data_IF_721138295789
#
_entry.id   IF_721138295789
#
_cell.length_a   1.000
_cell.length_b   1.000
_cell.length_c   1.000
_cell.angle_alpha   90.00
_cell.angle_beta   90.00
_cell.angle_gamma   90.00
#
_symmetry.space_group_name_H-M   'P 1'
#
loop_
_entity.id
_entity.type
_entity.pdbx_description
1 polymer ?
#
# COMPACT_ATOMS: atom_id res chain seq x y z
N UNK A 1 11.56 1.51 24.52
CA UNK A 1 11.70 1.16 24.47
C UNK A 1 10.85 0.91 23.65
N UNK A 2 10.54 0.56 23.32
CA UNK A 2 10.30 0.37 22.61
C UNK A 2 9.80 -0.51 22.25
N UNK A 3 10.14 -0.10 21.72
CA UNK A 3 9.07 -1.05 21.02
C UNK A 3 8.74 -1.58 20.38
N UNK A 4 8.06 -2.29 20.51
CA UNK A 4 7.62 -2.72 20.87
C UNK A 4 7.73 -3.75 19.68
N UNK A 5 7.54 -4.69 19.83
CA UNK A 5 7.46 -5.61 19.15
C UNK A 5 6.75 -5.97 17.97
N UNK A 6 5.94 -4.96 17.66
CA UNK A 6 4.53 -4.80 16.85
C UNK A 6 4.54 -5.71 15.72
N UNK A 7 3.56 -6.73 16.09
CA UNK A 7 3.52 -7.68 15.13
C UNK A 7 2.84 -6.94 14.24
N UNK A 8 2.25 -6.13 14.19
CA UNK A 8 1.40 -5.55 13.29
C UNK A 8 2.50 -4.50 12.34
N UNK A 9 3.56 -4.76 11.86
CA UNK A 9 4.15 -4.00 10.84
C UNK A 9 3.46 -3.34 9.84
N UNK A 10 2.59 -3.78 9.61
CA UNK A 10 1.39 -3.49 7.75
C UNK A 10 1.12 -1.86 8.34
N UNK A 11 0.42 -2.37 9.79
CA UNK A 11 -0.28 -0.69 9.72
C UNK A 11 0.93 -0.27 10.40
N UNK A 12 2.17 0.08 11.16
CA UNK A 12 2.70 0.53 11.57
C UNK A 12 3.54 1.00 10.38
N UNK A 13 3.38 0.87 9.39
CA UNK A 13 4.55 1.13 8.24
C UNK A 13 3.86 2.40 7.59
N UNK A 14 2.38 2.01 7.45
CA UNK A 14 1.59 3.08 6.89
C UNK A 14 0.62 4.46 7.69
N UNK A 15 1.92 5.25 7.28
CA UNK A 15 1.29 6.58 7.92
C UNK A 15 0.64 7.64 7.31
N UNK A 16 -0.15 8.81 8.31
CA UNK A 16 -1.51 9.31 7.26
C UNK A 16 -0.57 10.38 6.57
N UNK A 17 -0.95 10.50 5.38
CA UNK A 17 -0.29 11.39 4.30
C UNK A 17 -0.75 13.02 4.49
N UNK A 18 0.15 14.05 4.24
CA UNK A 18 -0.53 14.99 4.92
C UNK A 18 0.35 15.98 3.72
N UNK A 19 -0.51 17.38 3.21
CA UNK A 19 0.19 18.25 1.95
C UNK A 19 -0.17 18.04 0.78
N UNK A 20 0.01 18.46 -0.04
CA UNK A 20 0.08 18.57 -1.17
C UNK A 20 0.51 17.24 -1.94
N UNK A 21 1.98 17.09 -1.53
CA UNK A 21 2.07 15.62 -2.39
C UNK A 21 1.57 13.98 -2.01
N UNK A 22 0.44 14.12 -1.50
CA UNK A 22 -0.49 12.86 -1.46
C UNK A 22 -0.12 12.17 -1.96
N UNK A 23 -0.20 12.29 -3.20
CA UNK A 23 -0.52 10.84 -4.66
C UNK A 23 1.13 10.44 -4.45
N UNK A 24 2.35 11.43 -4.26
CA UNK A 24 3.92 11.24 -4.30
C UNK A 24 4.20 9.61 -3.04
N UNK A 25 3.38 10.56 -1.89
CA UNK A 25 3.50 9.77 -0.67
C UNK A 25 3.08 8.51 -0.60
N UNK A 26 1.78 8.61 -1.26
CA UNK A 26 1.07 7.17 -1.12
C UNK A 26 2.16 6.30 -2.19
N UNK A 27 2.20 6.42 -3.26
CA UNK A 27 3.26 5.42 -4.03
C UNK A 27 4.62 5.25 -3.23
N UNK A 28 5.21 6.40 -2.57
CA UNK A 28 6.69 6.17 -1.74
C UNK A 28 6.48 4.85 -0.48
N UNK A 29 5.29 5.35 -0.26
CA UNK A 29 4.53 4.87 0.81
C UNK A 29 4.85 3.14 0.46
N UNK A 30 3.82 3.08 -0.44
CA UNK A 30 3.60 1.40 0.06
C UNK A 30 4.67 0.88 -1.13
N UNK A 31 5.73 1.33 -2.39
CA UNK A 31 6.89 1.06 -2.46
C UNK A 31 7.66 0.59 -1.77
N UNK A 32 8.09 1.27 -0.92
CA UNK A 32 8.64 0.96 0.25
C UNK A 32 8.48 -0.15 0.98
N UNK A 33 7.30 -0.32 1.29
CA UNK A 33 6.76 -1.76 1.98
C UNK A 33 6.46 -2.66 1.35
N UNK A 34 6.48 -2.50 0.46
CA UNK A 34 6.71 -3.75 -0.86
C UNK A 34 8.09 -4.23 -0.94
N UNK A 35 8.98 -3.34 -1.03
CA UNK A 35 10.47 -3.21 -1.27
C UNK A 35 11.06 -4.40 0.00
N UNK A 36 10.78 -3.86 1.08
CA UNK A 36 11.03 -4.20 2.46
C UNK A 36 10.55 -5.23 2.85
N UNK A 37 9.71 -5.78 1.78
CA UNK A 37 9.21 -7.14 2.28
C UNK A 37 7.70 -7.39 3.30
N UNK A 38 6.88 -5.77 3.74
CA UNK A 38 6.30 -6.01 4.82
C UNK A 38 5.31 -6.26 4.07
N UNK A 39 4.60 -6.14 2.85
CA UNK A 39 3.66 -7.20 1.61
C UNK A 39 4.32 -7.85 1.07
N UNK A 40 4.81 -9.41 1.34
CA UNK A 40 5.54 -10.20 0.78
C UNK A 40 4.92 -10.31 -0.89
N UNK A 41 5.70 -10.89 -1.56
CA UNK A 41 5.79 -11.34 -3.65
C UNK A 41 4.85 -12.18 -2.90
N UNK A 42 3.75 -11.87 -3.90
CA UNK A 42 2.17 -13.24 -4.28
C UNK A 42 1.43 -12.96 -3.09
N UNK A 43 1.39 -11.88 -1.95
CA UNK A 43 0.36 -11.47 -1.46
C UNK A 43 -0.58 -10.57 -1.70
N UNK A 44 -1.63 -10.61 -0.86
CA UNK A 44 -3.04 -9.81 -1.28
C UNK A 44 -2.76 -8.16 -0.22
N UNK A 45 -2.71 -7.03 -1.04
CA UNK A 45 -3.06 -6.05 -0.71
C UNK A 45 -4.13 -5.56 0.23
N UNK A 46 -3.93 -5.17 1.48
CA UNK A 46 -5.70 -4.24 2.03
C UNK A 46 -6.50 -3.93 1.00
N UNK A 47 -7.92 -3.72 1.14
CA UNK A 47 -8.40 -2.91 0.10
C UNK A 47 -8.33 -1.55 -0.46
N UNK A 48 -8.39 -1.06 -1.57
CA UNK A 48 -8.41 0.94 -1.53
C UNK A 48 -8.58 0.97 -0.22
N UNK A 49 -10.23 0.69 -0.37
CA UNK A 49 -11.09 1.37 0.57
C UNK A 49 -9.88 1.83 2.13
N UNK A 50 -9.46 0.30 2.87
CA UNK A 50 -8.82 0.14 3.61
C UNK A 50 -7.47 0.67 3.70
N UNK A 51 -6.52 1.20 2.54
CA UNK A 51 -5.58 1.54 2.38
C UNK A 51 -5.52 3.16 2.60
N UNK A 52 -6.52 3.30 1.64
CA UNK A 52 -7.04 5.22 1.68
C UNK A 52 -7.06 5.52 3.33
N UNK A 53 -7.86 5.11 4.15
CA UNK A 53 -8.13 4.76 5.33
C UNK A 53 -7.17 5.21 6.16
N UNK A 54 -5.75 3.78 5.88
CA UNK A 54 -4.95 3.82 6.58
C UNK A 54 -4.16 5.26 6.46
N UNK A 55 -3.70 5.73 5.46
CA UNK A 55 -3.43 6.54 4.95
C UNK A 55 -3.74 8.17 4.92
N UNK A 56 -5.18 8.24 5.48
CA UNK A 56 -5.80 9.53 4.99
C UNK A 56 -5.44 10.25 3.97
N UNK A 57 -5.93 9.07 2.73
CA UNK A 57 -6.35 10.19 1.30
C UNK A 57 -7.36 9.63 1.32
N UNK A 58 -8.10 10.36 0.06
CA UNK A 58 -9.19 10.52 -0.80
C UNK A 58 -9.10 8.54 -1.65
N UNK A 59 -10.00 8.36 -1.76
CA UNK A 59 -9.59 7.10 -2.71
C UNK A 59 -9.41 7.24 -3.82
N UNK A 60 -9.72 8.54 -4.45
CA UNK A 60 -9.72 8.98 -6.12
C UNK A 60 -8.03 9.04 -5.78
N UNK A 61 -7.17 9.78 -4.88
CA UNK A 61 -5.90 9.73 -4.95
C UNK A 61 -5.26 8.29 -4.52
N UNK A 62 -5.91 7.73 -3.54
CA UNK A 62 -5.36 5.80 -3.51
C UNK A 62 -5.16 5.45 -5.03
N UNK A 63 -6.23 5.24 -5.81
CA UNK A 63 -6.57 4.77 -7.10
C UNK A 63 -5.60 5.21 -7.91
N UNK A 64 -4.91 6.38 -7.94
CA UNK A 64 -4.20 7.32 -8.74
C UNK A 64 -3.27 6.16 -8.01
N UNK A 65 -2.66 6.42 -7.13
CA UNK A 65 -0.97 5.88 -6.25
C UNK A 65 -0.98 4.22 -6.70
N UNK A 66 -1.83 3.46 -6.71
CA UNK A 66 -2.47 2.38 -7.30
C UNK A 66 -2.00 2.35 -8.61
N UNK A 67 -2.47 2.93 -9.27
CA UNK A 67 -2.38 2.41 -10.84
C UNK A 67 -0.66 3.17 -11.00
N UNK A 68 -0.36 3.94 -10.05
CA UNK A 68 1.00 4.30 -10.56
C UNK A 68 2.23 3.01 -10.23
N UNK A 69 1.62 2.12 -8.99
CA UNK A 69 2.27 0.91 -8.79
C UNK A 69 2.04 0.15 -9.37
N UNK A 70 1.05 -0.52 -10.71
CA UNK A 70 0.75 -1.43 -11.25
C UNK A 70 1.61 -1.12 -12.67
N UNK A 71 1.94 0.51 -12.74
CA UNK A 71 2.59 0.69 -14.09
C UNK A 71 4.08 0.12 -13.60
N UNK A 72 4.57 0.57 -12.33
CA UNK A 72 5.99 0.25 -11.61
C UNK A 72 6.11 -1.60 -11.69
N UNK A 73 5.17 -2.58 -12.15
CA UNK A 73 5.37 -3.56 -12.02
C UNK A 73 5.27 -3.94 -10.35
N UNK A 74 4.99 -2.98 -9.61
CA UNK A 74 5.20 -3.80 -8.29
C UNK A 74 3.94 -4.57 -7.85
N UNK A 75 3.15 -4.01 -8.48
CA UNK A 75 1.19 -4.94 -8.19
C UNK A 75 0.87 -5.48 -9.45
N UNK A 76 -0.20 -6.21 -9.32
CA UNK A 76 -0.89 -6.13 -10.59
C UNK A 76 -2.35 -6.60 -9.76
N UNK A 77 -3.15 -6.56 -10.54
CA UNK A 77 -4.70 -6.55 -10.27
C UNK A 77 -5.31 -7.84 -10.76
N UNK A 78 -5.91 -8.86 -9.76
CA UNK A 78 -6.28 -10.18 -10.61
C UNK A 78 -7.65 -10.08 -10.20
N UNK A 79 -8.36 -10.84 -10.65
CA UNK A 79 -9.89 -10.87 -11.01
C UNK A 79 -10.66 -12.28 -10.15
N UNK A 80 -11.36 -12.34 -9.82
CA UNK A 80 -12.15 -13.71 -9.15
C UNK A 80 -12.48 -13.56 -7.62
N UNK A 81 -12.27 -14.89 -7.41
CA UNK A 81 -12.58 -15.33 -6.00
C UNK A 81 -10.80 -15.11 -5.73
N UNK A 82 -11.09 -14.50 -4.49
CA UNK A 82 -9.59 -14.40 -3.68
C UNK A 82 -8.12 -13.73 -4.53
N UNK A 83 -9.39 -12.60 -5.95
CA UNK A 83 -8.82 -12.01 -6.38
C UNK A 83 -8.04 -10.20 -5.86
N UNK A 84 -8.10 -9.42 -6.37
CA UNK A 84 -7.68 -8.08 -5.63
C UNK A 84 -6.26 -7.45 -6.13
N UNK A 85 -5.77 -7.14 -5.40
CA UNK A 85 -4.14 -6.23 -5.94
C UNK A 85 -2.84 -6.97 -4.95
N UNK A 86 -2.34 -7.67 -5.73
CA UNK A 86 -1.27 -8.56 -5.53
C UNK A 86 -0.12 -8.40 -5.90
N UNK A 87 1.12 -8.67 -4.56
CA UNK A 87 2.21 -7.68 -4.91
C UNK A 87 2.80 -8.78 -6.25
N UNK A 88 3.83 -8.23 -6.83
CA UNK A 88 4.65 -8.99 -7.92
C UNK A 88 5.92 -8.68 -7.66
N UNK A 89 6.25 -8.08 -7.13
CA UNK A 89 7.99 -7.65 -6.90
C UNK A 89 8.38 -8.35 -5.57
#
# INVERSE_FOLDING_TARGET
MTASPDHRLPEAVLRPVRGHHAFEACVEQLATAIRLGVYPLGSTLPSERELASRLTVSRATLREAMAALREAGLVETRRGRGGGTVVTL
#
